data_IF_608359994887
#
_entry.id   IF_608359994887
#
_cell.length_a   1.000
_cell.length_b   1.000
_cell.length_c   1.000
_cell.angle_alpha   90.00
_cell.angle_beta   90.00
_cell.angle_gamma   90.00
#
_symmetry.space_group_name_H-M   'P 1'
#
loop_
_entity.id
_entity.type
_entity.pdbx_description
1 polymer ?
#
# COMPACT_ATOMS: atom_id res chain seq x y z
N UNK A 1 -6.58 -21.32 -14.02
CA UNK A 1 -6.00 -20.87 -12.71
C UNK A 1 -5.03 -19.78 -12.83
N UNK A 2 -5.91 -18.73 -12.60
CA UNK A 2 -4.62 -17.67 -12.22
C UNK A 2 -3.64 -17.86 -11.24
N UNK A 3 -2.44 -17.72 -11.35
CA UNK A 3 -0.64 -17.70 -11.21
C UNK A 3 -0.64 -16.50 -9.94
N UNK A 4 -1.03 -15.11 -10.48
CA UNK A 4 -0.24 -14.17 -10.01
C UNK A 4 -2.10 -12.99 -9.64
N UNK A 5 -1.26 -12.43 -8.76
CA UNK A 5 -2.49 -11.48 -8.04
C UNK A 5 -1.35 -10.09 -7.91
N UNK A 6 -1.68 -9.05 -8.94
CA UNK A 6 -0.68 -7.34 -9.39
C UNK A 6 -1.59 -6.43 -8.82
N UNK A 7 -0.96 -5.77 -8.22
CA UNK A 7 -1.53 -4.25 -8.10
C UNK A 7 -1.00 -3.51 -9.43
N UNK A 8 -1.57 -2.96 -9.91
CA UNK A 8 -1.24 -2.09 -11.09
C UNK A 8 -1.80 -0.50 -11.22
N UNK A 9 -0.69 0.37 -11.65
CA UNK A 9 -0.88 1.68 -11.33
C UNK A 9 -1.45 2.36 -13.00
N UNK A 10 -2.18 2.62 -13.55
CA UNK A 10 -2.66 3.16 -14.40
C UNK A 10 -2.33 4.42 -14.81
N UNK A 11 -2.32 5.25 -13.62
CA UNK A 11 -1.98 6.88 -13.82
C UNK A 11 -1.76 7.23 -12.55
N UNK A 12 -0.80 8.43 -12.51
CA UNK A 12 -0.61 9.19 -11.22
C UNK A 12 -1.25 10.72 -11.84
N UNK A 13 -1.77 11.44 -11.15
CA UNK A 13 -2.31 12.96 -11.52
C UNK A 13 -2.14 13.31 -9.93
N UNK A 14 -1.24 14.64 -10.42
CA UNK A 14 -1.17 15.71 -9.38
C UNK A 14 -2.59 16.42 -9.49
N UNK A 15 -3.27 16.97 -8.36
CA UNK A 15 -4.57 17.21 -8.42
C UNK A 15 -4.03 19.05 -7.87
N UNK A 16 -2.95 19.49 -7.04
CA UNK A 16 -2.59 20.93 -6.47
C UNK A 16 -1.51 20.47 -6.00
N UNK A 17 -0.68 21.56 -6.17
CA UNK A 17 0.57 21.78 -5.90
C UNK A 17 0.39 22.10 -4.80
N UNK A 18 2.18 22.01 -4.12
CA UNK A 18 2.38 22.31 -2.45
C UNK A 18 2.85 24.14 -3.11
N UNK A 19 1.57 24.74 -2.19
CA UNK A 19 1.57 26.06 -1.97
C UNK A 19 2.03 27.23 -2.96
N UNK A 20 1.23 27.61 -3.73
CA UNK A 20 1.58 28.54 -4.74
C UNK A 20 1.34 30.39 -4.03
N UNK A 21 3.20 30.58 -3.54
CA UNK A 21 3.76 31.83 -3.75
C UNK A 21 4.15 31.83 -5.11
N UNK A 22 4.41 32.71 -5.46
CA UNK A 22 4.67 33.29 -7.18
C UNK A 22 6.66 32.73 -7.54
N UNK A 23 7.02 32.27 -5.81
CA UNK A 23 8.37 31.91 -6.13
C UNK A 23 8.67 30.48 -6.24
N UNK A 24 7.56 29.69 -5.53
CA UNK A 24 7.89 28.33 -6.08
C UNK A 24 7.67 27.37 -7.15
N UNK A 25 7.19 28.40 -8.48
CA UNK A 25 6.78 27.87 -9.36
C UNK A 25 8.05 27.61 -10.55
N UNK A 26 8.88 27.83 -9.80
CA UNK A 26 10.08 27.07 -10.94
C UNK A 26 10.98 26.00 -9.88
N UNK A 27 10.17 25.10 -9.08
CA UNK A 27 10.60 24.05 -8.15
C UNK A 27 9.89 23.21 -8.76
N UNK A 28 11.15 22.28 -9.72
CA UNK A 28 10.82 21.10 -10.39
C UNK A 28 10.76 19.47 -9.56
N UNK A 29 9.62 19.55 -9.03
CA UNK A 29 9.40 18.76 -8.12
C UNK A 29 9.73 16.87 -8.64
N UNK A 30 10.25 16.46 -8.32
CA UNK A 30 10.75 15.00 -9.23
C UNK A 30 9.35 14.20 -8.06
N UNK A 31 8.60 13.42 -8.44
CA UNK A 31 7.62 12.48 -7.57
C UNK A 31 8.27 10.81 -8.05
N UNK A 32 8.16 10.02 -6.57
CA UNK A 32 8.40 8.81 -6.59
C UNK A 32 7.62 8.25 -5.91
N UNK A 33 7.10 6.75 -6.28
CA UNK A 33 6.38 5.91 -5.34
C UNK A 33 7.00 4.68 -5.36
N UNK A 34 6.82 4.27 -4.14
CA UNK A 34 7.48 2.90 -3.37
C UNK A 34 6.58 2.74 -2.58
N UNK A 35 6.98 1.66 -1.52
CA UNK A 35 6.71 1.57 -0.15
C UNK A 35 6.43 -0.04 0.05
N UNK A 36 5.69 -1.14 0.34
CA UNK A 36 5.74 -2.35 0.77
C UNK A 36 4.46 -3.11 0.43
N UNK A 37 4.82 -4.56 0.42
CA UNK A 37 4.01 -5.63 0.20
C UNK A 37 3.70 -6.43 1.47
N UNK A 38 2.39 -6.87 1.51
CA UNK A 38 2.48 -7.99 2.89
C UNK A 38 1.39 -9.33 1.84
N UNK A 39 2.32 -10.05 2.23
CA UNK A 39 1.51 -11.30 1.56
C UNK A 39 0.57 -12.12 2.30
N UNK A 40 -0.38 -13.23 1.83
CA UNK A 40 -1.28 -14.22 2.84
C UNK A 40 -0.09 -14.73 3.74
N UNK A 41 0.66 -14.43 4.27
CA UNK A 41 1.12 -15.35 5.05
C UNK A 41 2.14 -14.07 6.14
N UNK A 42 1.46 -12.89 5.91
CA UNK A 42 1.98 -11.54 6.62
C UNK A 42 3.18 -11.63 6.49
N UNK A 43 4.31 -11.66 5.24
CA UNK A 43 5.23 -11.60 5.33
C UNK A 43 5.08 -10.15 4.44
N UNK A 44 6.71 -9.21 4.85
CA UNK A 44 6.32 -7.68 4.49
C UNK A 44 8.03 -7.69 3.49
N UNK A 45 7.11 -6.94 2.20
CA UNK A 45 8.31 -7.13 0.91
C UNK A 45 8.78 -6.13 0.50
N UNK A 46 9.62 -4.94 0.60
CA UNK A 46 10.16 -3.77 0.23
C UNK A 46 9.39 -3.71 -1.07
N UNK A 47 8.99 -2.60 -1.73
CA UNK A 47 8.64 -2.26 -3.26
C UNK A 47 9.24 -1.31 -3.17
N UNK A 48 10.45 -1.59 -4.06
CA UNK A 48 11.59 -0.17 -4.36
C UNK A 48 10.87 0.92 -5.05
N UNK A 49 11.28 2.08 -4.61
CA UNK A 49 10.99 3.46 -5.05
C UNK A 49 10.99 3.26 -6.94
N UNK A 50 10.21 4.13 -7.60
CA UNK A 50 10.91 4.31 -8.72
C UNK A 50 10.03 6.10 -9.31
N UNK A 51 10.58 6.68 -10.23
CA UNK A 51 10.73 8.00 -10.28
C UNK A 51 9.21 7.63 -11.29
N UNK A 52 8.17 8.43 -11.16
CA UNK A 52 6.61 8.81 -11.84
C UNK A 52 6.74 9.70 -12.99
N UNK A 53 7.20 10.71 -12.55
CA UNK A 53 7.11 11.74 -13.49
C UNK A 53 8.54 12.84 -12.88
N UNK A 54 9.33 13.51 -14.17
CA UNK A 54 10.22 14.39 -13.69
C UNK A 54 8.99 15.76 -14.14
N UNK A 55 9.09 16.52 -13.25
CA UNK A 55 8.72 17.77 -12.81
C UNK A 55 6.87 17.86 -13.28
N UNK A 56 6.45 17.40 -12.34
CA UNK A 56 4.69 17.19 -11.61
C UNK A 56 4.32 18.62 -11.64
N UNK A 57 3.51 19.20 -12.34
CA UNK A 57 3.26 20.65 -12.04
C UNK A 57 1.42 20.37 -12.27
N UNK A 58 0.75 21.59 -11.69
CA UNK A 58 -0.23 21.58 -11.25
C UNK A 58 -1.16 20.88 -12.60
N UNK A 59 -2.29 19.67 -12.68
CA UNK A 59 -2.78 19.05 -13.14
C UNK A 59 -2.29 18.27 -14.39
N UNK A 60 -1.07 17.99 -13.78
CA UNK A 60 -0.43 16.84 -14.76
C UNK A 60 -0.84 15.31 -14.55
N UNK A 61 -0.37 15.10 -15.27
CA UNK A 61 -1.27 13.49 -15.66
C UNK A 61 -0.34 12.49 -15.73
N UNK A 62 0.61 11.63 -15.54
CA UNK A 62 1.27 10.69 -15.96
C UNK A 62 0.26 9.02 -16.07
N UNK A 63 -0.38 9.22 -17.10
CA UNK A 63 -0.75 8.09 -17.47
C UNK A 63 0.11 6.74 -17.57
N UNK A 64 -0.11 5.44 -17.51
CA UNK A 64 0.54 4.17 -18.07
C UNK A 64 0.11 3.12 -19.25
N UNK A 65 0.32 3.30 -20.19
CA UNK A 65 -0.28 1.91 -21.26
C UNK A 65 0.91 1.24 -22.03
N UNK A 66 0.70 -0.25 -21.40
CA UNK A 66 0.24 -0.74 -20.51
C UNK A 66 0.61 -0.01 -19.22
N UNK A 67 -0.42 -0.51 -18.03
CA UNK A 67 -0.63 -0.24 -16.80
C UNK A 67 0.53 -0.57 -16.23
N UNK A 68 1.22 -0.02 -15.41
CA UNK A 68 2.54 -0.24 -14.99
C UNK A 68 2.57 -1.24 -13.23
N UNK A 69 2.86 -2.61 -13.34
CA UNK A 69 2.88 -3.20 -12.25
C UNK A 69 3.57 -2.73 -11.29
N UNK A 70 3.22 -2.51 -10.03
CA UNK A 70 3.34 -1.66 -8.75
C UNK A 70 3.88 -3.05 -7.87
N UNK A 71 3.04 -4.14 -8.09
CA UNK A 71 3.72 -5.57 -7.40
C UNK A 71 2.98 -6.61 -7.62
N UNK A 72 3.72 -7.80 -7.28
CA UNK A 72 3.26 -9.20 -8.08
C UNK A 72 3.48 -10.20 -6.72
N UNK A 73 2.24 -10.22 -6.32
CA UNK A 73 2.16 -11.87 -5.52
C UNK A 73 2.00 -13.21 -6.28
N UNK A 74 2.69 -14.04 -5.38
CA UNK A 74 2.79 -15.14 -6.52
C UNK A 74 1.12 -16.26 -5.67
N UNK A 75 0.46 -16.58 -6.34
CA UNK A 75 -1.15 -17.82 -5.84
C UNK A 75 -0.57 -18.93 -6.07
N UNK A 76 0.51 -19.11 -6.45
CA UNK A 76 0.93 -20.56 -6.27
C UNK A 76 1.14 -21.53 -4.98
N UNK A 77 1.40 -20.70 -4.04
CA UNK A 77 1.55 -21.20 -2.73
C UNK A 77 0.72 -21.90 -1.97
N UNK A 78 0.86 -22.78 -1.55
CA UNK A 78 0.17 -23.91 -0.61
C UNK A 78 -0.51 -22.78 0.43
N UNK A 79 -1.55 -23.30 1.12
CA UNK A 79 -2.31 -22.81 2.23
C UNK A 79 -3.95 -22.46 2.05
N UNK A 80 -4.33 -22.40 2.80
CA UNK A 80 -6.07 -22.32 3.11
C UNK A 80 -6.38 -21.25 2.66
N UNK A 81 -7.61 -20.75 1.68
CA UNK A 81 -8.38 -19.64 1.76
C UNK A 81 -9.86 -19.60 2.70
N UNK A 82 -9.72 -17.98 2.76
CA UNK A 82 -9.65 -17.02 1.92
C UNK A 82 -7.76 -16.34 2.32
N UNK A 83 -7.83 -15.84 1.40
CA UNK A 83 -6.01 -15.31 1.63
C UNK A 83 -6.73 -13.54 1.14
N UNK A 84 -5.58 -12.48 2.01
CA UNK A 84 -5.62 -11.52 1.79
C UNK A 84 -4.20 -10.92 1.53
N UNK A 85 -4.24 -9.47 0.81
CA UNK A 85 -3.00 -8.84 1.00
C UNK A 85 -3.18 -7.78 0.54
N UNK A 86 -1.90 -6.95 1.13
CA UNK A 86 -1.65 -5.49 1.46
C UNK A 86 -0.64 -5.40 0.78
N UNK A 87 -0.82 -3.64 0.66
CA UNK A 87 0.43 -2.98 -0.42
C UNK A 87 0.35 -1.52 0.01
N UNK A 88 1.28 -1.30 1.34
CA UNK A 88 1.23 0.65 1.34
C UNK A 88 2.17 1.01 0.59
N UNK A 89 1.54 2.27 -0.04
CA UNK A 89 2.19 3.17 -1.11
C UNK A 89 2.40 4.24 -0.14
N UNK A 90 3.81 4.49 -0.56
CA UNK A 90 4.46 5.62 -0.12
C UNK A 90 5.02 6.49 -1.39
N UNK A 91 4.37 8.11 -1.16
CA UNK A 91 4.94 8.48 -2.27
C UNK A 91 5.88 10.07 -1.48
N UNK A 92 6.48 10.65 -2.21
CA UNK A 92 7.74 11.26 -1.89
C UNK A 92 7.90 12.05 -2.95
N UNK A 93 8.77 13.17 -2.56
CA UNK A 93 8.92 14.84 -3.39
C UNK A 93 10.40 14.60 -3.11
N UNK A 94 11.17 14.48 -4.18
CA UNK A 94 13.01 15.04 -4.03
C UNK A 94 13.71 14.06 -3.25
N UNK A 95 14.86 14.07 -3.79
CA UNK A 95 16.06 13.59 -3.53
C UNK A 95 16.51 11.67 -3.11
N UNK A 96 16.02 11.10 -4.57
CA UNK A 96 16.69 9.66 -4.57
C UNK A 96 17.34 8.74 -3.19
N UNK A 97 18.02 9.80 -2.51
CA UNK A 97 19.24 9.37 -1.89
C UNK A 97 18.69 8.76 -0.31
N UNK A 98 18.03 9.44 0.12
CA UNK A 98 17.25 9.63 1.39
C UNK A 98 15.99 8.49 1.21
N UNK A 99 15.01 8.17 -0.40
CA UNK A 99 14.04 7.23 -0.31
C UNK A 99 14.32 5.99 -0.17
N UNK A 100 15.06 5.34 -0.61
CA UNK A 100 15.50 3.78 0.06
C UNK A 100 15.17 3.73 1.18
N UNK A 101 16.37 4.28 1.85
CA UNK A 101 16.26 4.18 3.54
C UNK A 101 14.94 4.72 4.14
N UNK A 102 14.56 5.71 3.57
CA UNK A 102 12.99 6.12 4.12
C UNK A 102 12.14 4.88 3.81
N UNK A 103 11.59 4.26 2.56
CA UNK A 103 10.97 2.93 2.41
C UNK A 103 11.47 1.80 3.08
N UNK A 104 12.61 1.63 3.06
CA UNK A 104 13.05 0.39 4.29
C UNK A 104 12.49 0.69 5.85
N UNK A 105 13.03 1.86 6.47
CA UNK A 105 12.43 2.11 7.53
C UNK A 105 11.28 1.72 7.77
N UNK A 106 10.14 2.10 6.89
CA UNK A 106 8.66 2.18 6.90
C UNK A 106 8.18 1.00 6.83
N UNK A 107 8.96 0.06 5.98
CA UNK A 107 8.57 -1.50 5.67
C UNK A 107 9.09 -2.12 6.96
N UNK A 108 10.16 -2.11 7.13
CA UNK A 108 10.62 -2.55 8.79
C UNK A 108 9.59 -2.40 10.07
N UNK A 109 9.33 -1.10 9.97
CA UNK A 109 8.57 -0.80 10.89
C UNK A 109 7.22 -1.60 10.97
N UNK A 110 5.93 -1.46 9.40
CA UNK A 110 5.43 -2.15 9.05
C UNK A 110 5.05 -3.38 9.29
N UNK A 111 5.97 -4.07 8.96
CA UNK A 111 6.45 -5.61 9.24
C UNK A 111 6.55 -5.78 10.91
N UNK A 112 6.82 -5.03 11.75
CA UNK A 112 6.86 -5.65 12.75
C UNK A 112 5.31 -5.07 13.68
N UNK A 113 4.88 -4.38 13.27
CA UNK A 113 3.39 -4.12 13.93
C UNK A 113 2.30 -4.63 13.29
N UNK A 114 2.72 -5.49 12.27
CA UNK A 114 1.34 -6.47 11.24
C UNK A 114 1.53 -7.44 12.10
N UNK A 115 2.57 -7.98 12.29
CA UNK A 115 2.87 -9.42 13.48
C UNK A 115 2.75 -9.10 14.54
N UNK A 116 2.82 -7.67 15.48
CA UNK A 116 2.21 -7.62 16.38
C UNK A 116 0.88 -7.97 16.59
N UNK A 117 -0.28 -7.17 15.54
CA UNK A 117 -1.33 -6.66 15.87
C UNK A 117 -2.25 -8.43 15.07
N UNK A 118 -1.73 -9.14 13.92
CA UNK A 118 -1.69 -10.39 14.04
C UNK A 118 -1.62 -11.52 14.83
N UNK A 119 -0.72 -11.24 16.23
CA UNK A 119 -0.82 -11.94 17.22
C UNK A 119 -1.78 -11.56 18.12
N UNK A 120 -2.06 -10.89 18.54
CA UNK A 120 -2.97 -10.02 19.25
C UNK A 120 -4.12 -10.64 18.72
N UNK A 121 -4.58 -10.52 17.10
CA UNK A 121 -5.63 -11.28 17.03
C UNK A 121 -5.94 -12.68 16.60
N UNK A 122 -5.04 -13.19 16.79
CA UNK A 122 -4.99 -14.44 16.88
C UNK A 122 -5.49 -15.15 18.33
N UNK A 123 -4.41 -14.35 19.34
CA UNK A 123 -4.94 -14.60 20.92
C UNK A 123 -6.31 -14.19 21.36
N UNK A 124 -7.17 -13.43 20.74
CA UNK A 124 -8.87 -13.02 20.75
C UNK A 124 -8.91 -14.29 20.14
N UNK A 125 -9.02 -14.58 18.78
CA UNK A 125 -9.66 -15.62 18.17
C UNK A 125 -9.68 -16.79 18.97
N UNK A 126 -8.62 -17.24 19.47
CA UNK A 126 -8.30 -18.45 20.35
C UNK A 126 -9.46 -18.54 21.71
N UNK A 127 -9.35 -16.96 22.78
CA UNK A 127 -10.05 -16.64 23.63
C UNK A 127 -11.51 -16.91 23.21
N UNK A 128 -11.72 -16.13 22.36
CA UNK A 128 -13.28 -16.35 22.08
C UNK A 128 -13.65 -18.00 21.62
N UNK A 129 -12.62 -18.72 21.33
CA UNK A 129 -13.23 -20.04 20.55
C UNK A 129 -13.69 -20.83 21.92
N UNK A 130 -12.66 -20.99 22.76
CA UNK A 130 -12.87 -21.32 24.30
C UNK A 130 -13.75 -21.05 25.15
N UNK A 131 -14.39 -19.90 24.79
CA UNK A 131 -15.44 -19.49 25.56
C UNK A 131 -16.92 -19.89 24.92
N UNK A 132 -16.93 -19.46 23.67
CA UNK A 132 -18.49 -19.79 22.62
C UNK A 132 -18.18 -21.23 22.13
N UNK A 133 -19.02 -21.88 22.78
CA UNK A 133 -19.43 -23.23 22.22
C UNK A 133 -20.55 -23.18 20.67
N UNK A 134 -19.61 -23.77 19.94
CA UNK A 134 -20.18 -23.68 18.34
C UNK A 134 -19.82 -21.97 17.60
N UNK A 135 -18.27 -21.63 18.13
CA UNK A 135 -17.54 -20.14 17.14
C UNK A 135 -16.79 -21.56 16.21
N UNK A 136 -17.05 -20.96 15.20
CA UNK A 136 -16.12 -21.54 14.03
C UNK A 136 -15.26 -20.31 13.64
N UNK A 137 -13.84 -19.96 14.49
CA UNK A 137 -13.12 -19.30 14.31
C UNK A 137 -12.83 -18.78 13.23
N UNK A 138 -11.96 -17.21 12.88
CA UNK A 138 -11.75 -16.66 12.20
C UNK A 138 -10.80 -17.21 11.73
N UNK A 139 -10.66 -17.05 9.74
CA UNK A 139 -9.52 -17.71 9.07
C UNK A 139 -8.50 -16.58 9.44
N UNK A 140 -6.81 -17.06 8.80
CA UNK A 140 -6.24 -16.14 8.74
C UNK A 140 -5.48 -15.47 7.68
N UNK A 141 -6.40 -15.16 7.10
CA UNK A 141 -6.56 -13.93 5.91
C UNK A 141 -7.63 -13.04 6.55
N UNK A 142 -8.53 -13.17 7.18
CA UNK A 142 -9.60 -12.42 7.94
C UNK A 142 -8.70 -11.70 9.14
N UNK A 143 -8.40 -12.34 9.92
CA UNK A 143 -7.13 -11.93 11.10
C UNK A 143 -5.92 -11.16 10.53
N UNK A 144 -5.37 -11.42 9.52
CA UNK A 144 -4.52 -10.49 8.75
C UNK A 144 -5.40 -9.14 8.06
N UNK A 145 -6.44 -9.53 7.60
CA UNK A 145 -7.14 -8.04 7.05
C UNK A 145 -6.97 -7.11 8.42
N UNK A 146 -7.49 -7.54 9.84
CA UNK A 146 -7.68 -7.05 10.59
C UNK A 146 -6.81 -6.56 11.37
N UNK A 147 -5.62 -7.54 11.57
CA UNK A 147 -3.85 -7.18 11.47
C UNK A 147 -3.35 -5.86 10.86
N UNK A 148 -4.07 -5.51 9.42
CA UNK A 148 -2.92 -4.71 8.64
C UNK A 148 -4.18 -3.20 9.36
N UNK A 149 -5.44 -3.28 9.12
CA UNK A 149 -6.20 -2.19 9.92
C UNK A 149 -5.70 -1.57 11.01
N UNK A 150 -5.44 -2.51 12.10
CA UNK A 150 -5.03 -1.87 13.23
C UNK A 150 -3.42 -1.82 13.32
N UNK A 151 -2.58 -1.79 12.73
CA UNK A 151 -1.11 -1.57 12.48
C UNK A 151 -1.21 -0.15 11.60
N UNK A 152 -1.99 0.10 10.43
CA UNK A 152 -2.68 1.54 9.88
C UNK A 152 -2.15 2.48 10.35
N UNK A 153 -3.11 2.73 10.95
CA UNK A 153 -2.32 4.38 12.35
C UNK A 153 -1.02 4.37 13.24
N UNK A 154 -0.54 3.59 13.70
CA UNK A 154 0.57 3.23 14.06
C UNK A 154 1.99 3.28 12.74
N UNK A 155 1.48 3.02 11.59
CA UNK A 155 2.37 2.84 10.75
C UNK A 155 2.51 4.19 10.42
N UNK A 156 1.32 5.18 10.22
CA UNK A 156 0.99 6.01 9.50
C UNK A 156 1.34 7.06 10.84
N UNK A 157 1.62 7.13 12.15
CA UNK A 157 2.37 8.10 13.04
C UNK A 157 3.61 7.28 13.21
N UNK A 158 4.03 6.29 12.81
CA UNK A 158 5.61 6.30 12.73
C UNK A 158 6.29 7.44 11.37
N UNK A 159 5.72 6.76 10.22
CA UNK A 159 6.08 7.90 9.56
C UNK A 159 6.17 9.71 9.61
N UNK A 160 4.89 10.00 10.34
CA UNK A 160 4.83 11.38 10.81
C UNK A 160 5.72 11.43 11.36
N UNK A 161 6.23 11.22 12.39
CA UNK A 161 6.93 11.32 13.88
C UNK A 161 8.56 11.16 13.41
N UNK A 162 8.75 9.75 12.42
CA UNK A 162 10.01 9.41 12.88
C UNK A 162 10.75 9.72 11.16
N UNK A 163 10.15 9.40 10.08
CA UNK A 163 10.43 9.85 8.71
C UNK A 163 10.31 11.15 8.20
N UNK A 164 9.21 11.42 8.09
CA UNK A 164 8.64 12.98 7.87
C UNK A 164 10.07 14.09 9.00
N UNK A 165 10.29 14.11 9.74
CA UNK A 165 11.15 14.56 10.54
C UNK A 165 12.35 14.58 10.57
N UNK A 166 13.14 13.40 9.90
CA UNK A 166 14.15 12.71 9.06
C UNK A 166 14.82 13.37 7.87
N UNK A 167 13.55 13.32 7.16
CA UNK A 167 13.53 13.97 5.59
C UNK A 167 12.58 15.30 5.41
N UNK A 168 12.99 16.19 6.00
CA UNK A 168 12.57 17.73 5.98
C UNK A 168 10.86 17.55 5.34
N UNK A 169 9.85 16.87 5.56
CA UNK A 169 8.73 17.26 5.33
C UNK A 169 8.33 16.46 3.60
N UNK A 170 9.18 15.48 3.41
CA UNK A 170 9.37 15.61 1.88
C UNK A 170 8.34 14.34 1.11
N UNK A 171 8.09 13.48 2.45
CA UNK A 171 6.63 12.45 2.74
C UNK A 171 5.48 12.83 2.78
N UNK A 172 4.89 11.70 1.80
CA UNK A 172 3.31 11.70 2.11
C UNK A 172 2.57 10.86 3.05
N UNK A 173 1.88 10.48 4.29
CA UNK A 173 0.96 9.67 4.54
C UNK A 173 1.28 8.83 3.27
N UNK A 174 1.03 7.37 4.10
CA UNK A 174 1.14 6.34 3.29
C UNK A 174 -0.73 6.17 3.37
N UNK A 175 -0.93 5.90 1.83
CA UNK A 175 -1.77 5.10 1.44
C UNK A 175 -2.16 3.43 1.77
N UNK A 176 -2.61 2.94 2.33
CA UNK A 176 -2.97 1.48 2.58
C UNK A 176 -4.01 0.56 1.05
N UNK A 177 -3.35 -0.15 0.47
CA UNK A 177 -4.63 -0.72 -0.41
C UNK A 177 -4.67 -2.67 -0.23
N UNK A 178 -5.66 -2.81 0.24
CA UNK A 178 -5.39 -4.36 0.60
C UNK A 178 -6.98 -4.83 -0.41
N UNK A 179 -6.48 -6.26 -0.30
CA UNK A 179 -7.72 -7.01 -1.51
C UNK A 179 -7.41 -8.47 -0.73
N UNK A 180 -9.04 -9.17 -0.79
CA UNK A 180 -9.43 -10.25 -0.45
C UNK A 180 -9.82 -11.00 -1.36
N UNK A 181 -8.97 -12.28 -1.20
CA UNK A 181 -9.38 -13.50 -2.76
C UNK A 181 -9.82 -14.80 -1.65
N UNK A 182 -11.08 -14.81 -2.27
CA UNK A 182 -12.01 -15.80 -1.23
C UNK A 182 -11.60 -17.66 -2.06
N UNK A 183 -11.25 -17.34 -2.91
CA UNK A 183 -10.71 -18.30 -3.28
C UNK A 183 -9.46 -18.54 -4.20
N UNK A 184 -9.01 -19.97 -5.00
CA UNK A 184 -8.03 -19.81 -5.90
C UNK A 184 -8.85 -19.53 -7.39
N UNK A 185 -9.74 -19.85 -7.26
CA UNK A 185 -10.68 -19.68 -8.80
C UNK A 185 -11.51 -18.37 -8.61
N UNK A 186 -11.02 -17.70 -8.16
CA UNK A 186 -11.83 -16.32 -7.84
C UNK A 186 -11.44 -15.19 -9.03
N UNK A 187 -13.05 -14.14 -9.36
CA UNK A 187 -12.67 -13.89 -10.41
C UNK A 187 -14.03 -12.35 -10.21
N UNK A 188 -13.80 -11.51 -10.65
CA UNK A 188 -14.53 -10.47 -10.00
C UNK A 188 -15.94 -10.03 -11.21
N UNK A 189 -17.22 -11.10 -11.28
CA UNK A 189 -18.09 -11.21 -11.76
C UNK A 189 -17.94 -11.45 -13.22
N UNK A 190 -16.64 -12.64 -13.50
CA UNK A 190 -16.17 -12.78 -14.74
C UNK A 190 -15.02 -11.99 -15.24
N UNK A 191 -14.65 -10.98 -14.50
CA UNK A 191 -13.59 -10.47 -14.86
C UNK A 191 -12.22 -10.51 -14.17
N UNK A 192 -11.14 -10.25 -14.69
CA UNK A 192 -9.51 -10.59 -13.99
C UNK A 192 -8.93 -9.53 -13.83
N UNK A 193 -9.85 -8.83 -13.43
CA UNK A 193 -10.01 -7.57 -12.41
C UNK A 193 -10.35 -6.24 -11.87
N UNK A 194 -10.15 -5.98 -11.10
CA UNK A 194 -10.92 -5.23 -9.98
C UNK A 194 -11.50 -3.86 -10.84
N UNK A 195 -12.88 -3.21 -10.49
CA UNK A 195 -12.55 -1.72 -10.97
C UNK A 195 -11.40 -0.75 -10.26
N UNK A 196 -11.46 0.31 -11.00
CA UNK A 196 -10.39 1.55 -11.01
C UNK A 196 -10.84 1.69 -9.45
N UNK A 197 -9.27 2.06 -8.38
CA UNK A 197 -9.86 2.79 -7.15
C UNK A 197 -8.54 4.60 -7.45
N UNK A 198 -8.44 5.10 -6.33
CA UNK A 198 -7.62 5.70 -6.38
C UNK A 198 -7.04 6.61 -4.90
N UNK A 199 -6.11 5.76 -4.85
CA UNK A 199 -4.99 6.12 -3.28
C UNK A 199 -5.20 7.69 -3.78
N UNK A 200 -5.20 8.52 -2.57
CA UNK A 200 -5.17 10.11 -2.89
C UNK A 200 -4.33 10.37 -1.74
N UNK A 201 -3.24 10.95 -1.83
CA UNK A 201 -2.04 11.73 -1.03
C UNK A 201 -2.35 13.35 -0.86
N UNK A 202 -2.21 13.24 0.27
CA UNK A 202 -2.89 14.81 0.63
C UNK A 202 -1.82 15.24 1.94
N UNK A 203 -0.86 15.82 1.63
CA UNK A 203 -0.05 16.57 3.05
C UNK A 203 0.85 17.99 2.66
N UNK A 204 1.23 18.42 3.07
CA UNK A 204 2.51 19.84 2.90
C UNK A 204 1.61 20.28 2.04
N UNK A 205 0.11 20.38 1.83
CA UNK A 205 -0.28 21.45 0.56
C UNK A 205 -0.55 20.86 -0.97
N UNK A 206 0.28 19.68 -1.25
CA UNK A 206 0.30 19.03 -2.34
C UNK A 206 -1.17 18.00 -2.08
N UNK A 207 -1.58 17.52 -3.48
CA UNK A 207 -2.52 16.68 -3.65
C UNK A 207 -2.22 15.87 -4.95
N UNK A 208 -1.89 14.74 -4.54
CA UNK A 208 -1.91 13.47 -5.92
C UNK A 208 -2.69 12.22 -5.42
N UNK A 209 -2.77 11.73 -6.30
CA UNK A 209 -4.08 10.76 -7.04
C UNK A 209 -3.25 9.60 -7.98
N UNK A 210 -3.11 8.14 -7.06
CA UNK A 210 -2.82 7.21 -8.05
C UNK A 210 -3.97 6.44 -8.03
N UNK A 211 -4.28 6.43 -9.61
CA UNK A 211 -5.16 5.25 -10.32
C UNK A 211 -4.52 4.24 -10.21
N UNK A 212 -5.56 2.89 -9.34
CA UNK A 212 -4.90 2.08 -9.50
C UNK A 212 -5.69 0.44 -9.76
N UNK A 213 -5.53 -0.74 -10.15
CA UNK A 213 -6.49 -1.91 -10.14
C UNK A 213 -5.94 -3.09 -8.98
N UNK A 214 -6.21 -4.13 -8.75
CA UNK A 214 -5.98 -5.58 -8.62
C UNK A 214 -6.57 -6.24 -10.06
N UNK A 215 -5.43 -7.20 -10.29
CA UNK A 215 -5.46 -7.93 -11.13
C UNK A 215 -5.29 -9.42 -11.49
N UNK A 216 -5.79 -10.48 -11.92
CA UNK A 216 -5.62 -12.02 -11.65
C UNK A 216 -4.71 -12.00 -13.32
N UNK A 217 -3.32 -12.49 -13.27
CA UNK A 217 -2.57 -13.55 -14.45
C UNK A 217 -2.13 -14.60 -14.21
#
# INVERSE_FOLDING_TARGET
MSTKLQLRIHRVKCVDETNGQWVEKFGNDEIFLGGFAVDEKAQTTEIKPFSVYPHFDDGDVKNYSPPRVFHTFPLSGAGEWPRTFGIGLVLIEKDAGGMAEAVNKITSFAKGKILEELAKEKKKNTDKKNQVQGFLGLSLGALLLLAIKAAAPYILDYVIKKIMAAFDDEIFKPEIATIDLPSANHNWSGALDTVEKIARFKDHGGIYEVTYDWALS
#
